data_IF_038836828322
#
_entry.id   IF_038836828322
#
_cell.length_a   1.000
_cell.length_b   1.000
_cell.length_c   1.000
_cell.angle_alpha   90.00
_cell.angle_beta   90.00
_cell.angle_gamma   90.00
#
_symmetry.space_group_name_H-M   'P 1'
#
loop_
_entity.id
_entity.type
_entity.pdbx_description
1 polymer ?
#
# COMPACT_ATOMS: atom_id res chain seq x y z
N UNK A 1 -22.91 -2.59 15.60
CA UNK A 1 -22.24 -0.84 15.25
C UNK A 1 -21.22 -0.06 16.26
N UNK A 2 -20.12 -0.13 16.30
CA UNK A 2 -19.29 0.64 17.37
C UNK A 2 -18.71 2.10 16.90
N UNK A 3 -19.12 2.76 17.44
CA UNK A 3 -18.14 4.16 17.22
C UNK A 3 -16.75 4.14 18.30
N UNK A 4 -15.99 4.61 17.33
CA UNK A 4 -14.51 4.79 18.20
C UNK A 4 -14.46 6.35 18.34
N UNK A 5 -13.77 6.05 19.67
CA UNK A 5 -13.32 7.53 20.36
C UNK A 5 -11.73 8.20 19.74
N UNK A 6 -12.08 9.29 19.28
CA UNK A 6 -10.29 9.95 19.51
C UNK A 6 -10.10 10.18 20.46
N UNK A 7 -9.09 9.89 20.35
CA UNK A 7 -7.63 9.99 21.79
C UNK A 7 -6.87 10.72 21.83
N UNK A 8 -6.42 10.83 20.31
CA UNK A 8 -5.24 11.83 19.85
C UNK A 8 -4.74 12.46 18.70
N UNK A 9 -4.81 13.49 18.42
CA UNK A 9 -4.45 13.77 16.92
C UNK A 9 -3.07 14.55 16.78
N UNK A 10 -2.62 14.40 15.53
CA UNK A 10 -1.62 15.27 15.57
C UNK A 10 -1.29 16.24 13.95
N UNK A 11 -1.08 17.45 14.09
CA UNK A 11 -1.47 17.82 12.87
C UNK A 11 0.18 18.50 12.09
N UNK A 12 -0.09 17.66 10.91
CA UNK A 12 1.33 18.50 10.30
C UNK A 12 1.13 19.11 9.26
N UNK A 13 0.49 20.53 9.32
CA UNK A 13 -0.39 21.20 8.69
C UNK A 13 -1.09 20.99 7.42
N UNK A 14 -0.70 21.52 6.03
CA UNK A 14 -1.03 21.18 4.68
C UNK A 14 -0.29 19.79 3.98
N UNK A 15 0.30 19.07 4.84
CA UNK A 15 0.91 17.61 3.92
C UNK A 15 0.61 16.63 4.36
N UNK A 16 -0.07 15.92 3.70
CA UNK A 16 -1.32 15.00 3.31
C UNK A 16 -0.17 13.81 4.21
N UNK A 17 -0.91 12.99 5.07
CA UNK A 17 -0.08 11.76 5.41
C UNK A 17 -0.94 10.69 4.75
N UNK A 18 0.39 9.62 4.15
CA UNK A 18 0.20 8.95 2.97
C UNK A 18 -0.09 7.61 3.46
N UNK A 19 1.18 6.75 3.79
CA UNK A 19 1.39 5.43 4.13
C UNK A 19 1.30 5.05 5.42
N UNK A 20 0.74 4.05 6.08
CA UNK A 20 1.98 4.03 7.69
C UNK A 20 2.49 2.27 7.12
N UNK A 21 3.66 2.40 7.67
CA UNK A 21 4.38 1.44 8.07
C UNK A 21 4.63 0.97 9.34
N UNK A 22 4.09 0.34 9.52
CA UNK A 22 4.31 -0.40 11.05
C UNK A 22 5.69 -1.00 11.07
N UNK A 23 6.87 -0.72 12.02
CA UNK A 23 7.85 -1.82 12.47
C UNK A 23 7.80 -2.06 14.03
N UNK A 24 8.18 -3.17 13.62
CA UNK A 24 8.51 -3.83 14.90
C UNK A 24 8.91 -3.49 16.18
N UNK A 25 10.41 -3.17 16.04
CA UNK A 25 11.01 -2.45 16.83
C UNK A 25 11.18 -0.91 16.75
N UNK A 26 9.91 -0.01 16.19
CA UNK A 26 10.03 1.44 16.15
C UNK A 26 8.75 1.91 16.47
N UNK A 27 7.61 1.39 15.97
CA UNK A 27 6.03 1.88 16.30
C UNK A 27 5.92 1.82 14.68
N UNK A 28 5.42 2.95 14.39
CA UNK A 28 4.27 3.40 13.15
C UNK A 28 5.04 4.84 12.36
N UNK A 29 5.91 3.99 11.10
CA UNK A 29 6.27 5.39 10.22
C UNK A 29 5.24 5.74 9.10
N UNK A 30 5.32 6.86 9.16
CA UNK A 30 4.39 7.26 8.52
C UNK A 30 5.13 8.05 6.65
N UNK A 31 4.49 8.28 5.84
CA UNK A 31 5.03 9.11 4.66
C UNK A 31 4.45 10.59 5.07
N UNK A 32 4.83 11.03 4.51
CA UNK A 32 4.11 12.48 4.23
C UNK A 32 4.20 13.27 2.41
N UNK A 33 3.59 14.10 1.95
CA UNK A 33 3.84 14.64 0.63
C UNK A 33 4.78 15.77 0.37
N UNK A 34 5.27 16.10 1.41
CA UNK A 34 6.46 16.86 1.86
C UNK A 34 7.44 16.34 1.76
N UNK A 35 7.64 15.02 1.72
CA UNK A 35 9.14 14.08 1.12
C UNK A 35 9.67 13.69 2.69
N UNK A 36 8.63 13.76 4.10
CA UNK A 36 8.94 13.55 5.00
C UNK A 36 8.79 12.41 5.12
N UNK A 37 9.30 11.23 6.22
CA UNK A 37 8.85 10.30 7.02
C UNK A 37 8.69 10.79 8.44
N UNK A 38 7.89 10.20 9.24
CA UNK A 38 7.85 10.93 10.73
C UNK A 38 7.39 9.32 11.25
N UNK A 39 8.26 9.19 12.89
CA UNK A 39 7.70 8.18 13.76
C UNK A 39 6.88 8.84 14.98
N UNK A 40 5.72 7.35 14.69
CA UNK A 40 5.10 8.01 15.99
C UNK A 40 5.10 6.84 16.89
N UNK A 41 4.79 6.76 18.10
CA UNK A 41 4.84 5.67 18.96
C UNK A 41 3.34 4.70 19.12
N UNK A 42 3.87 3.78 19.00
CA UNK A 42 2.54 2.46 18.98
C UNK A 42 2.18 1.68 20.06
N UNK A 43 1.02 2.05 20.68
CA UNK A 43 0.76 1.63 21.93
C UNK A 43 1.55 2.25 23.21
N UNK A 44 1.13 2.18 24.30
CA UNK A 44 1.32 2.60 25.94
C UNK A 44 0.32 3.43 25.96
N UNK A 45 0.34 4.79 26.97
CA UNK A 45 -0.35 5.26 27.88
C UNK A 45 -0.04 6.59 26.35
N UNK A 46 -1.01 6.90 25.72
CA UNK A 46 -1.31 8.33 24.83
C UNK A 46 -1.26 9.25 25.99
N UNK A 47 -0.12 9.93 26.08
CA UNK A 47 0.46 11.25 26.84
C UNK A 47 -0.65 12.24 26.32
N UNK A 48 -0.90 13.23 27.33
CA UNK A 48 -1.40 15.15 26.14
C UNK A 48 -0.66 15.30 25.32
N UNK A 49 0.09 14.61 24.97
CA UNK A 49 1.31 14.89 23.65
C UNK A 49 1.53 13.89 22.65
N UNK A 50 0.51 13.67 21.72
CA UNK A 50 0.83 12.51 20.63
C UNK A 50 1.21 13.23 19.38
N UNK A 51 3.01 13.03 19.36
CA UNK A 51 3.54 13.90 18.62
C UNK A 51 4.22 12.67 18.10
N UNK A 52 5.15 13.14 16.68
CA UNK A 52 6.18 12.41 15.98
C UNK A 52 7.35 12.66 16.86
N UNK A 53 8.21 11.07 17.39
CA UNK A 53 9.47 11.45 17.78
C UNK A 53 10.46 11.03 17.14
N UNK A 54 10.31 11.46 16.00
CA UNK A 54 11.31 11.19 15.03
C UNK A 54 10.94 12.04 13.62
N UNK A 55 12.06 12.59 13.10
CA UNK A 55 11.32 12.96 11.37
C UNK A 55 12.85 12.85 10.76
N UNK A 56 12.65 12.76 8.92
CA UNK A 56 14.00 11.90 8.35
C UNK A 56 13.27 12.90 7.16
N UNK A 57 13.84 13.69 6.68
CA UNK A 57 14.12 14.41 5.02
C UNK A 57 14.22 13.10 4.09
N UNK A 58 13.10 12.66 3.67
CA UNK A 58 13.94 11.29 2.90
C UNK A 58 13.75 11.82 1.18
N UNK A 59 13.00 12.91 0.99
CA UNK A 59 13.03 12.99 -0.24
C UNK A 59 12.44 14.42 -0.40
N UNK A 60 13.26 15.27 -1.36
CA UNK A 60 12.64 16.47 -2.06
C UNK A 60 11.83 16.53 -2.28
N UNK A 61 10.08 15.78 -3.09
CA UNK A 61 9.34 15.92 -3.61
C UNK A 61 8.51 15.18 -2.72
N UNK A 62 6.79 14.72 -3.26
CA UNK A 62 6.29 14.02 -2.26
C UNK A 62 6.20 12.07 -2.45
N UNK A 63 6.54 11.61 -0.73
CA UNK A 63 6.85 10.25 -0.99
C UNK A 63 5.51 9.72 -1.70
N UNK A 64 5.51 8.84 -2.49
CA UNK A 64 4.52 8.04 -3.49
C UNK A 64 4.20 6.94 -3.08
N UNK A 65 5.23 6.19 -2.15
CA UNK A 65 4.48 4.99 -1.42
C UNK A 65 6.05 4.79 -0.56
N UNK A 66 5.40 4.49 0.82
CA UNK A 66 6.21 3.87 1.38
C UNK A 66 6.08 2.36 2.36
N UNK A 67 7.25 1.22 2.46
CA UNK A 67 7.07 0.09 2.79
C UNK A 67 8.01 -0.52 3.75
N UNK A 68 7.64 -1.44 4.37
CA UNK A 68 8.74 -2.07 5.49
C UNK A 68 9.23 -3.25 4.36
N UNK A 69 10.77 -3.23 5.08
CA UNK A 69 11.83 -3.85 3.89
C UNK A 69 11.84 -4.96 5.04
N UNK A 70 12.06 -5.22 6.19
CA UNK A 70 12.07 -6.14 7.16
C UNK A 70 11.36 -6.44 8.35
N UNK A 71 10.18 -5.52 7.95
CA UNK A 71 9.57 -5.57 9.21
C UNK A 71 9.78 -4.97 10.50
N UNK A 72 10.92 -4.75 10.31
CA UNK A 72 11.68 -4.12 12.00
C UNK A 72 12.40 -3.44 12.35
N UNK A 73 13.23 -2.81 11.10
CA UNK A 73 14.10 -1.30 11.04
C UNK A 73 14.41 -0.65 10.07
N UNK A 74 13.89 -1.38 8.87
CA UNK A 74 14.59 -0.61 7.40
C UNK A 74 12.44 -0.44 6.41
N UNK A 75 12.86 1.10 6.62
CA UNK A 75 11.50 1.55 5.63
C UNK A 75 12.33 1.60 4.51
N UNK A 76 11.36 1.32 3.51
CA UNK A 76 11.52 1.91 1.54
C UNK A 76 10.96 2.65 1.35
N UNK A 77 10.86 3.96 1.03
CA UNK A 77 10.33 4.81 -0.04
C UNK A 77 10.75 4.93 -1.36
N UNK A 78 9.13 5.49 -2.31
CA UNK A 78 9.73 5.63 -3.63
C UNK A 78 9.34 7.10 -3.60
N UNK A 79 9.59 8.35 -4.25
CA UNK A 79 9.17 9.18 -5.34
C UNK A 79 10.19 9.60 -6.37
N UNK A 80 9.96 10.80 -6.85
CA UNK A 80 10.67 11.29 -7.77
C UNK A 80 11.85 11.30 -8.20
N UNK A 81 12.61 10.81 -7.21
CA UNK A 81 14.37 11.10 -7.05
C UNK A 81 14.86 9.59 -6.97
N UNK A 82 13.77 8.47 -6.86
CA UNK A 82 13.80 7.17 -6.64
C UNK A 82 13.70 6.38 -6.00
N UNK A 83 14.38 5.41 -5.64
CA UNK A 83 13.52 5.03 -4.17
C UNK A 83 14.63 4.77 -3.49
N UNK A 84 14.76 4.93 -1.57
CA UNK A 84 15.45 4.79 -0.99
C UNK A 84 14.94 4.10 0.12
N UNK A 85 16.26 3.27 1.08
CA UNK A 85 16.09 2.95 2.11
C UNK A 85 17.01 3.41 2.82
N UNK A 86 16.36 3.47 4.35
CA UNK A 86 16.64 3.81 6.13
C UNK A 86 16.39 2.93 6.87
N UNK A 87 17.22 3.18 7.71
CA UNK A 87 17.63 1.88 8.50
C UNK A 87 17.48 3.08 9.98
N UNK A 88 16.32 2.90 10.72
CA UNK A 88 15.86 3.73 11.79
C UNK A 88 16.85 3.34 12.56
N UNK A 89 17.73 2.76 12.93
CA UNK A 89 18.92 2.39 14.14
C UNK A 89 19.87 3.50 13.68
N UNK A 90 19.96 4.15 12.72
CA UNK A 90 21.26 4.74 12.23
C UNK A 90 20.53 6.60 12.47
N UNK A 91 21.16 7.28 13.31
CA UNK A 91 20.77 8.80 13.38
C UNK A 91 21.06 9.71 11.96
N UNK A 92 20.12 10.56 12.08
CA UNK A 92 20.39 11.21 10.52
C UNK A 92 19.27 11.18 9.47
N UNK A 93 19.54 11.71 8.50
CA UNK A 93 18.57 11.29 7.54
C UNK A 93 18.85 10.84 6.35
N UNK A 94 20.47 10.39 6.14
CA UNK A 94 20.69 9.91 4.73
C UNK A 94 20.31 8.06 4.79
N UNK A 95 19.67 8.14 3.28
CA UNK A 95 19.62 6.52 2.86
C UNK A 95 20.72 5.64 3.36
N UNK A 96 20.62 4.50 4.18
CA UNK A 96 21.43 3.40 3.56
C UNK A 96 21.34 2.68 2.23
N UNK A 97 20.46 2.80 1.75
CA UNK A 97 21.05 2.23 -0.27
C UNK A 97 19.77 3.34 -0.54
N UNK A 98 20.11 3.10 -1.93
CA UNK A 98 19.64 4.03 -3.28
C UNK A 98 19.18 3.80 -4.06
N UNK A 99 18.18 3.71 -4.90
CA UNK A 99 18.04 2.53 -6.61
C UNK A 99 17.00 4.08 -7.42
N UNK A 100 17.97 3.90 -8.94
CA UNK A 100 17.43 4.54 -9.66
C UNK A 100 18.02 3.75 -10.57
N UNK A 101 16.52 4.11 -12.14
CA UNK A 101 16.30 3.83 -12.89
C UNK A 101 17.49 4.68 -14.24
N UNK A 102 17.60 4.39 -15.56
CA UNK A 102 18.69 4.95 -16.09
C UNK A 102 17.94 5.92 -16.84
N UNK A 103 16.27 6.32 -17.08
CA UNK A 103 15.58 7.11 -18.14
C UNK A 103 15.40 8.22 -16.58
N UNK A 104 15.46 7.95 -15.28
CA UNK A 104 14.63 9.03 -14.53
C UNK A 104 13.84 9.10 -14.65
N UNK A 105 13.09 8.20 -14.23
CA UNK A 105 11.89 8.19 -13.95
C UNK A 105 10.73 8.06 -12.63
N UNK A 106 9.89 8.78 -12.28
CA UNK A 106 9.82 8.54 -10.78
C UNK A 106 9.17 7.01 -11.07
N UNK A 107 9.64 7.06 -8.85
CA UNK A 107 8.80 5.29 -9.02
C UNK A 107 7.67 5.69 -8.45
N UNK A 108 6.39 5.04 -8.60
CA UNK A 108 5.00 4.80 -7.66
C UNK A 108 4.78 4.24 -6.52
N UNK A 109 5.25 2.72 -7.13
CA UNK A 109 4.99 1.89 -6.34
C UNK A 109 6.53 1.20 -5.70
N UNK A 110 6.83 0.31 -4.75
CA UNK A 110 7.42 -0.61 -4.50
C UNK A 110 7.19 -1.75 -3.24
N UNK A 111 7.61 -2.98 -3.01
CA UNK A 111 7.73 -4.05 -2.69
C UNK A 111 8.65 -4.16 -2.28
N UNK A 112 9.01 -5.05 -0.97
CA UNK A 112 10.07 -5.92 -0.57
C UNK A 112 9.95 -7.39 -0.02
N UNK A 113 10.82 -8.21 -0.40
CA UNK A 113 10.43 -9.61 0.46
C UNK A 113 11.89 -10.19 0.31
N UNK A 114 12.27 -10.72 1.27
CA UNK A 114 13.43 -11.34 1.42
C UNK A 114 14.89 -10.37 1.04
N UNK A 115 15.67 -10.58 0.05
CA UNK A 115 16.71 -10.02 -0.87
C UNK A 115 16.41 -9.26 -1.58
N UNK A 116 15.08 -9.12 -2.55
CA UNK A 116 14.43 -8.45 -3.55
C UNK A 116 13.84 -7.01 -2.81
N UNK A 117 13.82 -6.27 -3.77
CA UNK A 117 13.02 -4.96 -3.64
C UNK A 117 12.60 -4.98 -5.12
N UNK A 118 10.89 -4.53 -5.32
CA UNK A 118 10.57 -4.08 -6.59
C UNK A 118 10.38 -2.85 -6.51
N UNK A 119 10.37 -2.16 -7.41
CA UNK A 119 9.98 -0.45 -7.93
C UNK A 119 9.36 -0.58 -9.16
N UNK A 120 8.28 -0.04 -9.12
CA UNK A 120 7.00 0.64 -10.17
C UNK A 120 7.35 1.72 -10.80
N UNK A 121 7.25 2.40 -11.96
CA UNK A 121 7.41 3.80 -12.39
C UNK A 121 6.20 4.05 -12.72
N UNK A 122 6.24 5.78 -13.03
CA UNK A 122 5.30 6.14 -13.66
C UNK A 122 5.37 5.90 -15.30
N UNK A 123 4.43 6.40 -15.96
CA UNK A 123 4.61 6.13 -17.17
C UNK A 123 5.71 7.45 -17.92
N UNK A 124 6.42 6.74 -18.94
CA UNK A 124 7.01 7.97 -19.93
C UNK A 124 7.10 7.63 -21.44
N UNK A 125 6.46 8.37 -21.89
CA UNK A 125 6.59 7.83 -23.05
C UNK A 125 5.07 7.04 -23.66
N UNK A 126 5.74 5.44 -23.83
CA UNK A 126 4.55 4.83 -24.01
C UNK A 126 4.60 3.64 -22.98
N UNK A 127 5.54 3.55 -22.44
CA UNK A 127 5.88 2.74 -21.11
C UNK A 127 5.75 2.88 -20.24
N UNK A 128 5.58 1.81 -18.85
CA UNK A 128 6.43 2.19 -17.50
C UNK A 128 6.95 1.22 -17.32
N UNK A 129 7.88 1.00 -16.36
CA UNK A 129 9.01 -0.18 -16.24
C UNK A 129 9.12 -0.61 -15.09
N UNK A 130 9.30 -1.91 -14.82
CA UNK A 130 9.12 -2.36 -13.77
C UNK A 130 10.89 -3.02 -13.35
N UNK A 131 11.37 -2.46 -11.50
CA UNK A 131 12.68 -3.27 -11.91
C UNK A 131 12.82 -4.05 -10.46
N UNK A 132 13.60 -4.92 -10.44
CA UNK A 132 14.21 -5.75 -9.30
C UNK A 132 15.36 -5.97 -8.99
N UNK A 133 15.48 -5.95 -8.18
CA UNK A 133 17.06 -5.50 -7.53
C UNK A 133 17.18 -6.44 -6.60
N UNK A 134 18.38 -6.81 -6.49
CA UNK A 134 18.94 -7.47 -5.05
C UNK A 134 19.73 -6.52 -3.91
N UNK A 135 19.11 -6.63 -2.83
CA UNK A 135 19.57 -6.20 -1.78
C UNK A 135 20.93 -5.94 -0.83
N UNK A 136 21.70 -7.31 -1.43
CA UNK A 136 22.56 -7.81 -1.18
C UNK A 136 23.51 -7.19 -2.07
N UNK A 137 23.34 -7.27 -3.18
CA UNK A 137 24.26 -6.35 -4.23
C UNK A 137 24.12 -4.96 -4.87
N UNK A 138 22.66 -4.46 -4.41
CA UNK A 138 22.60 -3.28 -5.43
C UNK A 138 21.99 -3.66 -6.45
N UNK A 139 22.59 -4.37 -7.56
CA UNK A 139 22.27 -4.82 -8.70
C UNK A 139 20.78 -5.28 -8.80
N UNK A 140 20.81 -4.65 -10.52
CA UNK A 140 18.90 -4.89 -10.87
C UNK A 140 19.17 -6.41 -11.49
N UNK A 141 18.16 -6.84 -10.67
CA UNK A 141 18.38 -8.52 -11.13
C UNK A 141 17.68 -8.38 -11.85
N UNK A 142 16.39 -8.17 -12.31
CA UNK A 142 15.45 -8.08 -13.71
C UNK A 142 15.08 -6.89 -14.13
N UNK A 143 14.59 -6.32 -15.23
CA UNK A 143 13.37 -5.20 -15.63
C UNK A 143 12.55 -5.62 -16.67
N UNK A 144 11.43 -5.07 -16.86
CA UNK A 144 9.85 -5.48 -17.37
C UNK A 144 10.06 -4.29 -17.92
N UNK A 145 9.32 -3.64 -19.09
CA UNK A 145 9.63 -2.85 -19.88
C UNK A 145 8.10 -2.62 -20.71
N UNK A 146 8.01 -4.23 -21.14
CA UNK A 146 7.23 -3.99 -22.00
C UNK A 146 5.74 -4.78 -21.23
N UNK A 147 5.21 -5.20 -20.16
CA UNK A 147 4.43 -5.41 -19.24
C UNK A 147 3.47 -4.07 -19.11
N UNK A 148 3.39 -3.34 -19.12
CA UNK A 148 2.37 -2.52 -18.76
C UNK A 148 2.80 -0.99 -19.29
N UNK A 149 1.45 -0.03 -20.12
CA UNK A 149 1.65 1.01 -20.75
C UNK A 149 1.12 2.02 -20.34
N UNK A 150 0.97 2.54 -18.95
CA UNK A 150 0.40 3.60 -17.89
C UNK A 150 1.27 3.40 -16.33
N UNK A 151 0.89 3.33 -15.52
CA UNK A 151 1.10 4.30 -14.08
C UNK A 151 1.39 2.89 -13.71
N UNK A 152 2.26 2.60 -13.16
CA UNK A 152 2.32 1.26 -11.67
C UNK A 152 2.32 1.46 -10.71
N UNK A 153 1.23 1.34 -10.04
CA UNK A 153 0.69 1.62 -9.08
C UNK A 153 0.65 1.35 -7.47
N UNK A 154 0.49 -0.03 -8.41
CA UNK A 154 1.18 -1.36 -7.17
C UNK A 154 2.01 -2.37 -7.50
N UNK A 155 2.41 -2.99 -6.64
CA UNK A 155 3.14 -3.78 -6.27
C UNK A 155 3.36 -4.63 -4.97
N UNK A 156 3.04 -6.29 -5.33
CA UNK A 156 3.24 -6.84 -3.70
C UNK A 156 3.74 -7.57 -4.40
N UNK A 157 4.70 -8.71 -3.61
CA UNK A 157 5.90 -10.15 -3.47
C UNK A 157 4.29 -11.14 -2.90
N UNK A 158 4.28 -12.00 -3.41
CA UNK A 158 3.88 -13.05 -3.38
C UNK A 158 3.38 -13.90 -1.42
N UNK A 159 2.38 -13.83 -0.37
CA UNK A 159 2.55 -13.68 1.08
C UNK A 159 3.86 -14.82 1.24
N UNK A 160 4.08 -16.30 0.33
CA UNK A 160 4.25 -17.68 1.08
C UNK A 160 5.25 -17.96 -0.33
N UNK A 161 4.72 -17.32 -1.06
CA UNK A 161 6.48 -17.79 -2.60
C UNK A 161 7.17 -16.57 -3.20
N UNK A 162 8.14 -16.86 -2.90
CA UNK A 162 9.26 -15.58 -3.17
C UNK A 162 9.38 -16.12 -5.03
N UNK A 163 9.09 -16.48 -5.67
CA UNK A 163 8.98 -16.58 -6.63
C UNK A 163 7.85 -15.65 -7.44
N UNK A 164 6.94 -15.46 -6.93
CA UNK A 164 5.98 -14.62 -7.25
C UNK A 164 5.91 -12.70 -6.95
N UNK A 165 5.52 -12.46 -8.15
CA UNK A 165 5.44 -10.89 -8.06
C UNK A 165 3.86 -10.57 -8.65
N UNK A 166 2.96 -9.92 -7.66
CA UNK A 166 1.94 -8.84 -8.24
C UNK A 166 2.29 -7.66 -8.73
N UNK A 167 1.94 -7.23 -9.96
CA UNK A 167 2.21 -5.48 -10.28
C UNK A 167 0.41 -5.35 -10.89
N UNK A 168 0.11 -4.01 -10.26
CA UNK A 168 -1.37 -3.45 -10.83
C UNK A 168 -0.50 -1.81 -11.42
N UNK A 169 -1.30 -1.75 -12.67
CA UNK A 169 -1.64 -0.52 -13.20
C UNK A 169 -2.69 0.22 -13.99
N UNK A 170 -2.29 1.74 -13.98
CA UNK A 170 -3.62 2.43 -14.25
C UNK A 170 -4.31 1.77 -15.67
N UNK A 171 -3.03 1.16 -16.83
CA UNK A 171 -3.39 0.84 -17.66
C UNK A 171 -4.64 -0.48 -17.83
N UNK A 172 -5.05 -1.02 -16.43
CA UNK A 172 -6.34 -2.21 -16.23
C UNK A 172 -5.89 -3.07 -16.40
N UNK A 173 -4.84 -3.39 -15.68
CA UNK A 173 -4.30 -4.78 -15.54
C UNK A 173 -3.44 -5.36 -14.39
N UNK A 174 -3.79 -6.10 -13.89
CA UNK A 174 -3.31 -6.83 -12.74
C UNK A 174 -1.95 -8.12 -13.46
N UNK A 175 -0.69 -8.17 -13.74
CA UNK A 175 -0.12 -8.98 -14.06
C UNK A 175 0.74 -9.69 -12.83
N UNK A 176 0.70 -10.62 -13.33
CA UNK A 176 1.50 -11.63 -12.38
C UNK A 176 2.87 -12.57 -12.74
N UNK A 177 3.96 -12.16 -12.47
CA UNK A 177 5.21 -12.88 -12.91
C UNK A 177 5.52 -13.88 -12.03
N UNK A 178 6.18 -14.88 -12.71
CA UNK A 178 6.77 -15.35 -11.98
C UNK A 178 8.21 -15.58 -12.73
N UNK A 179 9.14 -14.99 -11.30
CA UNK A 179 10.38 -14.93 -10.96
C UNK A 179 11.46 -15.51 -11.62
N UNK A 180 11.40 -17.00 -11.63
CA UNK A 180 12.17 -18.19 -12.02
C UNK A 180 12.70 -18.27 -13.00
N UNK A 181 11.35 -17.61 -14.13
CA UNK A 181 11.33 -17.80 -15.74
C UNK A 181 11.68 -15.66 -16.17
N UNK A 182 13.42 -16.06 -16.78
CA UNK A 182 14.40 -15.27 -17.45
C UNK A 182 13.49 -14.31 -18.40
N UNK A 183 12.52 -15.01 -19.49
CA UNK A 183 12.16 -14.08 -20.54
C UNK A 183 11.09 -13.44 -19.85
N UNK A 184 11.06 -11.99 -20.20
CA UNK A 184 9.75 -11.43 -19.48
C UNK A 184 8.09 -11.71 -20.05
N UNK A 185 7.92 -11.79 -21.21
CA UNK A 185 6.74 -12.65 -21.97
C UNK A 185 6.60 -14.01 -21.27
N UNK A 186 7.44 -14.66 -20.93
CA UNK A 186 7.07 -15.99 -20.92
C UNK A 186 6.81 -16.24 -19.38
N UNK A 187 7.67 -15.13 -18.53
CA UNK A 187 7.65 -14.86 -17.28
C UNK A 187 6.29 -14.52 -16.77
N UNK A 188 5.32 -14.23 -17.61
CA UNK A 188 3.85 -13.29 -17.01
C UNK A 188 3.00 -14.32 -16.66
N UNK A 189 2.90 -15.11 -15.67
CA UNK A 189 2.02 -16.56 -15.25
C UNK A 189 0.74 -16.47 -15.48
N UNK A 190 -0.05 -14.75 -15.06
CA UNK A 190 -1.89 -14.76 -15.07
C UNK A 190 -1.97 -13.17 -15.24
N UNK A 191 -2.72 -12.63 -16.35
CA UNK A 191 -3.03 -11.16 -16.53
C UNK A 191 -4.80 -10.99 -16.18
N UNK A 192 -4.74 -10.56 -15.15
CA UNK A 192 -6.20 -10.42 -15.04
C UNK A 192 -6.32 -8.60 -15.65
N UNK A 193 -7.19 -8.53 -16.85
CA UNK A 193 -8.06 -7.53 -17.15
C UNK A 193 -9.01 -6.84 -16.35
N UNK A 194 -8.72 -5.41 -15.81
CA UNK A 194 -9.82 -5.00 -14.69
C UNK A 194 -10.23 -3.92 -15.45
N UNK A 195 -9.65 -2.92 -14.59
CA UNK A 195 -10.04 -1.18 -14.80
C UNK A 195 -8.55 -0.33 -14.08
N UNK A 196 -8.83 0.55 -14.45
CA UNK A 196 -7.35 1.20 -13.71
C UNK A 196 -6.95 1.40 -12.72
N UNK A 197 -6.26 0.74 -11.80
CA UNK A 197 -5.80 -0.32 -10.95
C UNK A 197 -5.54 1.22 -9.44
N UNK A 198 -6.47 0.85 -8.39
CA UNK A 198 -6.20 1.89 -7.33
C UNK A 198 -5.32 0.98 -6.51
N UNK A 199 -6.04 -0.11 -5.98
CA UNK A 199 -5.18 -1.32 -5.15
C UNK A 199 -5.38 -2.49 -5.23
N UNK A 200 -4.28 -3.62 -5.79
CA UNK A 200 -4.38 -4.89 -5.75
C UNK A 200 -3.26 -5.66 -4.61
N UNK A 201 -3.65 -6.45 -4.15
CA UNK A 201 -2.80 -7.52 -3.35
C UNK A 201 -3.51 -8.85 -3.50
N UNK A 202 -2.89 -9.54 -2.69
CA UNK A 202 -2.69 -11.10 -2.03
C UNK A 202 -3.70 -11.17 -0.70
N UNK A 203 -5.29 -11.66 -0.79
CA UNK A 203 -6.18 -12.40 0.28
C UNK A 203 -5.69 -13.10 0.72
N UNK A 204 -4.60 -14.14 0.31
CA UNK A 204 -4.36 -15.41 0.63
C UNK A 204 -3.35 -15.69 -0.33
N UNK A 205 -2.87 -17.16 0.00
CA UNK A 205 -1.67 -17.01 -1.07
C UNK A 205 -2.51 -18.07 -2.79
N UNK A 206 -3.45 -18.02 -3.19
CA UNK A 206 -4.13 -18.06 -3.82
C UNK A 206 -5.43 -17.42 -4.45
N UNK A 207 -5.55 -16.29 -3.38
CA UNK A 207 -6.74 -14.88 -4.08
C UNK A 207 -6.39 -13.85 -4.13
N UNK A 208 -6.61 -13.01 -4.76
CA UNK A 208 -5.83 -11.45 -5.17
C UNK A 208 -7.80 -10.78 -5.38
N UNK A 209 -7.02 -9.66 -4.97
CA UNK A 209 -8.11 -8.70 -4.51
C UNK A 209 -7.99 -7.45 -6.04
N UNK A 210 -8.77 -6.98 -6.79
CA UNK A 210 -8.90 -5.79 -7.40
C UNK A 210 -9.66 -4.68 -7.02
N UNK A 211 -9.09 -3.44 -6.92
CA UNK A 211 -9.86 -1.97 -6.70
C UNK A 211 -9.48 -1.58 -7.59
N UNK A 212 -10.43 -0.68 -7.90
CA UNK A 212 -10.09 0.38 -9.36
C UNK A 212 -10.11 2.04 -8.56
N UNK A 213 -10.34 2.97 -9.36
CA UNK A 213 -10.60 4.50 -8.90
C UNK A 213 -11.53 4.71 -9.37
N UNK A 214 -12.19 3.91 -9.74
CA UNK A 214 -13.85 3.07 -10.28
C UNK A 214 -14.63 3.08 -8.83
N UNK A 215 -14.42 2.91 -7.36
CA UNK A 215 -14.34 1.95 -6.45
C UNK A 215 -15.21 0.61 -7.01
N UNK A 216 -14.73 0.10 -8.44
CA UNK A 216 -15.22 -1.27 -8.90
C UNK A 216 -14.23 -2.32 -7.95
N UNK A 217 -15.01 -3.38 -7.59
CA UNK A 217 -14.23 -4.81 -6.54
C UNK A 217 -14.69 -5.98 -7.22
N UNK A 218 -13.09 -7.07 -7.46
CA UNK A 218 -13.30 -8.37 -7.83
C UNK A 218 -12.05 -8.81 -6.73
N UNK A 219 -12.49 -10.37 -6.95
CA UNK A 219 -11.47 -11.05 -6.29
C UNK A 219 -11.24 -12.34 -7.09
N UNK A 220 -9.91 -12.49 -7.50
CA UNK A 220 -9.76 -13.57 -8.71
C UNK A 220 -9.07 -14.68 -7.80
N UNK A 221 -8.70 -15.82 -8.41
CA UNK A 221 -8.04 -17.17 -8.23
C UNK A 221 -6.95 -17.12 -9.02
N UNK A 222 -5.62 -17.33 -8.00
CA UNK A 222 -4.56 -17.77 -8.84
C UNK A 222 -4.87 -18.83 -9.93
N UNK A 223 -3.84 -18.57 -10.83
CA UNK A 223 -4.16 -19.96 -11.77
C UNK A 223 -3.09 -21.12 -11.29
N UNK A 224 -4.24 -22.49 -11.26
CA UNK A 224 -3.32 -23.25 -11.14
C UNK A 224 -2.48 -24.34 -12.82
N UNK A 225 -1.18 -24.25 -12.55
CA UNK A 225 -0.35 -24.63 -13.36
C UNK A 225 -0.79 -26.32 -13.93
N UNK A 226 -1.10 -27.11 -13.21
CA UNK A 226 -2.24 -28.58 -13.19
C UNK A 226 -2.79 -28.40 -14.38
N UNK A 227 -3.72 -27.64 -14.22
CA UNK A 227 -4.98 -27.39 -14.93
C UNK A 227 -5.38 -26.33 -15.84
N UNK A 228 -4.27 -26.13 -16.88
CA UNK A 228 -4.42 -25.07 -18.00
C UNK A 228 -5.31 -24.89 -18.81
N UNK A 229 -6.36 -25.94 -18.69
CA UNK A 229 -7.97 -25.43 -19.58
C UNK A 229 -9.18 -25.04 -18.54
N UNK A 230 -8.41 -24.63 -17.65
CA UNK A 230 -9.90 -23.95 -16.77
C UNK A 230 -9.10 -22.43 -16.19
N UNK A 231 -9.74 -21.84 -16.68
CA UNK A 231 -9.54 -20.23 -16.40
C UNK A 231 -10.74 -20.04 -14.89
N UNK A 232 -9.95 -19.79 -13.87
CA UNK A 232 -11.27 -19.72 -12.75
C UNK A 232 -11.89 -18.68 -12.53
N UNK A 233 -13.29 -18.35 -12.68
CA UNK A 233 -14.29 -16.96 -12.97
C UNK A 233 -13.82 -16.39 -11.76
N UNK A 234 -13.67 -14.94 -11.75
CA UNK A 234 -14.13 -13.90 -10.82
C UNK A 234 -15.22 -13.83 -10.24
N UNK A 235 -14.83 -13.74 -8.68
CA UNK A 235 -15.84 -13.06 -8.07
C UNK A 235 -16.10 -11.50 -8.14
N UNK A 236 -16.64 -11.14 -8.96
CA UNK A 236 -17.45 -9.68 -9.18
C UNK A 236 -18.58 -9.26 -8.28
N UNK A 237 -17.69 -7.88 -7.48
CA UNK A 237 -18.95 -7.17 -6.92
C UNK A 237 -18.88 -5.83 -7.61
N UNK A 238 -18.92 -5.74 -8.52
CA UNK A 238 -19.01 -4.25 -9.23
C UNK A 238 -18.77 -3.08 -8.53
N UNK A 239 -19.09 -1.97 -9.11
CA UNK A 239 -19.18 -0.60 -8.23
C UNK A 239 -19.71 -1.05 -6.91
N UNK A 240 -19.10 -0.85 -5.79
CA UNK A 240 -19.10 -1.12 -4.52
C UNK A 240 -19.75 -0.04 -3.61
N UNK A 241 -19.66 1.42 -3.87
CA UNK A 241 -20.10 2.84 -3.31
C UNK A 241 -21.80 2.17 -2.68
N UNK A 242 -22.79 1.61 -3.74
CA UNK A 242 -23.96 1.54 -2.99
C UNK A 242 -24.11 0.32 -2.20
N UNK A 243 -23.30 -0.31 -2.43
CA UNK A 243 -23.58 -1.73 -1.94
C UNK A 243 -22.59 -1.57 -0.36
N UNK A 244 -21.47 -0.67 -0.36
CA UNK A 244 -20.53 -0.52 0.96
C UNK A 244 -21.56 0.79 1.65
N UNK A 245 -21.75 1.24 1.41
CA UNK A 245 -22.64 2.82 1.64
C UNK A 245 -21.22 3.82 2.11
N UNK A 246 -20.28 3.74 0.99
CA UNK A 246 -19.52 4.66 1.04
C UNK A 246 -19.55 5.73 -0.02
N UNK A 247 -18.35 6.50 -0.32
CA UNK A 247 -18.24 7.23 -1.46
C UNK A 247 -16.84 6.76 -2.06
N UNK A 248 -15.76 6.12 -1.22
CA UNK A 248 -14.42 6.04 -1.81
C UNK A 248 -13.86 4.62 -0.86
N UNK A 249 -13.14 4.06 -1.46
CA UNK A 249 -12.09 2.76 -0.49
C UNK A 249 -10.86 3.17 0.03
N UNK A 250 -10.38 3.40 1.28
CA UNK A 250 -9.70 3.58 1.66
C UNK A 250 -8.23 2.36 0.53
N UNK A 251 -8.47 1.10 1.48
CA UNK A 251 -7.86 -0.20 1.00
C UNK A 251 -8.40 -1.25 1.61
N UNK A 252 -7.38 -2.45 1.17
CA UNK A 252 -8.15 -3.77 1.56
C UNK A 252 -7.21 -3.74 2.64
N UNK A 253 -7.29 -4.55 4.20
CA UNK A 253 -6.24 -4.73 4.96
C UNK A 253 -6.69 -5.85 5.36
N UNK A 254 -5.42 -6.90 5.86
CA UNK A 254 -5.70 -8.03 6.20
C UNK A 254 -6.90 -8.32 7.27
N UNK A 255 -7.94 -9.05 7.31
CA UNK A 255 -9.23 -8.99 7.89
C UNK A 255 -10.26 -7.87 8.00
N UNK A 256 -9.94 -6.74 7.00
CA UNK A 256 -11.12 -5.62 7.35
C UNK A 256 -10.85 -4.70 5.63
N UNK A 257 -12.04 -4.33 5.83
CA UNK A 257 -11.68 -3.14 4.42
C UNK A 257 -11.64 -1.98 4.94
N UNK A 258 -11.45 -0.87 4.76
CA UNK A 258 -11.21 0.26 5.68
C UNK A 258 -11.81 1.29 4.02
N UNK A 259 -12.60 1.61 4.58
CA UNK A 259 -13.93 2.73 3.71
C UNK A 259 -14.26 4.15 4.31
N UNK A 260 -14.60 5.60 3.45
CA UNK A 260 -14.74 6.69 3.93
C UNK A 260 -15.90 7.39 2.93
N UNK A 261 -16.27 8.24 3.54
CA UNK A 261 -17.74 9.15 3.11
C UNK A 261 -17.40 10.35 3.37
N UNK A 262 -16.93 11.24 2.52
CA UNK A 262 -16.68 12.88 2.92
C UNK A 262 -17.37 13.87 3.28
N UNK A 263 -18.92 13.15 2.18
CA UNK A 263 -20.29 14.41 2.55
C UNK A 263 -20.44 14.18 3.94
N UNK A 264 -20.45 12.65 4.41
CA UNK A 264 -20.67 12.12 6.24
C UNK A 264 -19.98 12.53 6.86
N UNK A 265 -19.12 12.62 6.35
CA UNK A 265 -17.38 12.68 7.50
C UNK A 265 -16.78 11.64 8.25
N UNK A 266 -17.29 10.02 7.56
CA UNK A 266 -16.91 8.94 8.57
C UNK A 266 -16.07 8.56 7.91
N UNK A 267 -15.33 7.89 8.77
CA UNK A 267 -14.61 6.56 8.05
C UNK A 267 -15.06 5.13 8.43
N UNK A 268 -14.92 4.11 8.07
CA UNK A 268 -15.25 2.97 8.79
C UNK A 268 -14.70 1.75 8.60
N UNK A 269 -14.10 1.08 9.62
CA UNK A 269 -13.29 -0.22 9.20
C UNK A 269 -14.52 -1.35 9.18
N UNK A 270 -14.41 -2.32 8.50
CA UNK A 270 -15.86 -3.21 8.05
C UNK A 270 -15.22 -4.64 8.04
N UNK A 271 -15.27 -5.06 8.82
CA UNK A 271 -14.33 -6.87 9.17
C UNK A 271 -14.82 -7.25 7.28
N UNK A 272 -13.76 -7.93 7.14
CA UNK A 272 -13.68 -8.78 5.94
C UNK A 272 -13.57 -10.27 6.12
N UNK A 273 -14.28 -11.05 5.84
CA UNK A 273 -14.10 -12.74 5.78
C UNK A 273 -14.89 -13.36 5.11
N UNK A 274 -13.83 -14.70 4.78
CA UNK A 274 -15.07 -15.64 3.28
C UNK A 274 -15.38 -14.82 2.50
N UNK A 275 -14.01 -13.62 2.02
CA UNK A 275 -15.00 -12.98 0.62
C UNK A 275 -15.87 -11.84 0.60
N UNK A 276 -16.82 -11.76 1.92
CA UNK A 276 -17.84 -10.53 2.50
C UNK A 276 -17.27 -9.70 3.37
N UNK A 277 -18.04 -8.59 3.70
CA UNK A 277 -17.82 -7.62 4.36
C UNK A 277 -19.10 -7.66 5.00
N UNK A 278 -18.76 -6.94 6.55
CA UNK A 278 -19.58 -7.43 7.39
C UNK A 278 -19.67 -5.53 7.94
N UNK A 279 -20.98 -5.44 6.80
CA UNK A 279 -21.22 -3.68 7.25
C UNK A 279 -21.66 -3.60 8.79
N UNK A 280 -22.53 -4.96 9.55
CA UNK A 280 -23.09 -4.59 10.38
C UNK A 280 -22.60 -4.24 11.67
N UNK A 281 -20.78 -5.45 11.83
CA UNK A 281 -20.24 -5.51 13.36
C UNK A 281 -18.91 -3.97 12.48
N UNK A 282 -19.07 -3.11 11.82
CA UNK A 282 -18.19 -2.25 11.19
C UNK A 282 -18.03 -1.15 12.52
N UNK A 283 -16.77 -0.52 12.78
CA UNK A 283 -16.60 0.84 13.61
C UNK A 283 -16.16 2.15 12.86
N UNK A 284 -17.29 2.59 13.31
CA UNK A 284 -17.15 3.99 12.74
C UNK A 284 -16.06 4.74 13.06
N UNK A 285 -15.42 5.61 12.15
CA UNK A 285 -14.73 6.84 12.67
C UNK A 285 -14.96 8.42 12.73
N UNK A 286 -16.43 8.99 13.53
CA UNK A 286 -17.00 10.55 13.07
C UNK A 286 -15.92 11.39 13.13
N UNK A 287 -16.46 12.14 12.33
CA UNK A 287 -15.55 13.10 11.51
C UNK A 287 -13.51 12.70 11.73
N UNK A 288 -13.24 11.46 10.64
CA UNK A 288 -12.02 11.60 10.84
C UNK A 288 -10.86 12.17 10.15
N UNK A 289 -11.37 12.76 9.25
CA UNK A 289 -10.84 13.80 8.84
C UNK A 289 -11.26 14.55 7.75
N UNK A 290 -12.58 15.18 8.25
CA UNK A 290 -13.62 16.14 7.88
C UNK A 290 -13.76 15.86 6.45
N UNK A 291 -13.63 17.05 6.09
CA UNK A 291 -13.58 16.80 4.31
C UNK A 291 -13.12 16.57 3.47
N UNK A 292 -12.00 15.42 4.42
CA UNK A 292 -10.65 15.51 3.65
C UNK A 292 -10.48 13.89 3.48
N UNK A 293 -10.01 13.77 2.46
CA UNK A 293 -9.86 11.73 2.13
C UNK A 293 -9.01 11.12 3.39
N UNK A 294 -8.99 9.79 4.01
CA UNK A 294 -8.07 9.24 4.72
C UNK A 294 -7.24 8.24 3.57
N UNK A 295 -6.06 8.25 3.56
CA UNK A 295 -5.24 7.83 3.17
C UNK A 295 -4.66 6.41 3.46
N UNK A 296 -4.80 6.23 4.38
CA UNK A 296 -4.08 4.80 5.21
C UNK A 296 -4.42 5.23 6.72
N UNK A 297 -4.70 3.81 6.98
CA UNK A 297 -5.16 3.31 7.93
C UNK A 297 -4.35 2.01 8.84
N UNK A 298 -4.37 1.87 10.22
CA UNK A 298 -3.29 1.10 11.05
C UNK A 298 -4.15 0.40 12.10
N UNK A 299 -4.27 -0.76 12.43
CA UNK A 299 -4.87 -1.38 13.68
C UNK A 299 -3.62 -2.45 14.05
N UNK A 300 -2.72 -1.99 15.54
CA UNK A 300 -2.21 -3.15 16.08
C UNK A 300 -2.82 -4.11 16.08
N UNK A 301 -2.00 -5.33 16.13
CA UNK A 301 -2.85 -6.66 16.39
C UNK A 301 -2.43 -6.27 18.15
N UNK A 302 -3.52 -7.43 18.93
CA UNK A 302 -4.35 -7.41 19.96
C UNK A 302 -4.46 -6.12 20.96
N UNK A 303 -4.65 -4.70 19.51
CA UNK A 303 -5.00 -3.84 20.46
C UNK A 303 -6.56 -3.18 20.37
N UNK A 304 -7.03 -2.44 20.91
CA UNK A 304 -8.54 -1.36 20.74
C UNK A 304 -8.24 0.12 19.92
N UNK A 305 -6.81 0.02 19.84
CA UNK A 305 -6.62 0.93 18.85
C UNK A 305 -6.56 1.19 17.44
N UNK A 306 -6.96 2.18 17.01
CA UNK A 306 -6.73 2.82 15.30
C UNK A 306 -6.51 3.53 15.26
N UNK A 307 -4.89 3.94 14.12
CA UNK A 307 -4.81 4.91 13.28
C UNK A 307 -5.11 4.97 12.03
N UNK A 308 -5.34 6.45 12.06
CA UNK A 308 -5.51 7.12 10.45
C UNK A 308 -4.61 8.12 10.20
N UNK A 309 -4.36 8.06 8.62
CA UNK A 309 -3.60 9.36 8.08
C UNK A 309 -4.62 9.92 6.91
N UNK A 310 -4.58 11.67 6.80
CA UNK A 310 -5.53 12.08 5.71
C UNK A 310 -4.73 12.85 4.85
N UNK A 311 -5.60 13.42 4.13
CA UNK A 311 -5.08 14.59 3.15
C UNK A 311 -5.78 15.68 3.97
N UNK A 312 -5.94 16.09 5.50
CA UNK A 312 -5.82 17.16 6.36
C UNK A 312 -4.43 17.25 7.10
N UNK A 313 -3.45 16.37 6.92
CA UNK A 313 -2.17 16.29 7.40
C UNK A 313 -2.41 15.94 8.97
N UNK A 314 -3.07 15.19 8.93
CA UNK A 314 -3.09 14.70 10.42
C UNK A 314 -3.06 13.08 10.51
N UNK A 315 -2.25 12.62 11.65
CA UNK A 315 -2.43 11.52 11.81
C UNK A 315 -3.15 11.43 13.49
N UNK A 316 -4.10 10.57 13.46
CA UNK A 316 -5.24 10.57 14.76
C UNK A 316 -5.03 9.09 15.41
N UNK A 317 -5.22 9.29 16.58
CA UNK A 317 -5.67 7.74 16.87
C UNK A 317 -6.80 7.53 18.04
N UNK A 318 -7.43 6.62 18.12
CA UNK A 318 -9.06 6.71 18.23
C UNK A 318 -8.95 5.16 19.05
N UNK A 319 -9.99 4.76 19.64
CA UNK A 319 -10.35 3.77 20.17
C UNK A 319 -11.80 2.80 20.09
N UNK A 320 -11.60 1.47 19.59
CA UNK A 320 -12.87 0.77 19.19
C UNK A 320 -13.39 0.42 20.42
#
# INVERSE_FOLDING_TARGET
MTVASLLASHDNGDNWALDFVPLKNHGLVTSFSDGTLKLYPVGGPLGRSFTSIRTIKAHDCSIKRARSIDGNDLVGTAGEDGIKIFDLRQQGDKAVMSFHNERNIPFLSLDAKAHLLAGGTELKQQDSELYIWDLRSTGVVRSFVDSHHDDITELRFHPTDDTFLLSGSTDGYVNIYDLTIPEEDDSLYQVINFASIHSAGWLSANRIYTLSHMETFAIHELNDRSDSNVEPQPLEFGDVRDKWECEYVVDVYPGFIAKGSNSRFIASLCPFRDEQIDLINKVDLNSAHGEEVVRTVYCPPNSDLIYTGGEDGCVKVWRS
#
